data_IF_181865211091
#
_entry.id   IF_181865211091
#
_cell.length_a   1.000
_cell.length_b   1.000
_cell.length_c   1.000
_cell.angle_alpha   90.00
_cell.angle_beta   90.00
_cell.angle_gamma   90.00
#
_symmetry.space_group_name_H-M   'P 1'
#
loop_
_entity.id
_entity.type
_entity.pdbx_description
1 polymer ?
#
# COMPACT_ATOMS: atom_id res chain seq x y z
N UNK A 1 27.30 12.67 13.51
CA UNK A 1 25.70 13.33 13.10
C UNK A 1 25.06 12.15 13.31
N UNK A 2 23.84 12.41 14.06
CA UNK A 2 23.21 11.73 14.66
C UNK A 2 21.84 12.33 13.74
N UNK A 3 20.69 11.33 13.22
CA UNK A 3 19.44 11.50 12.01
C UNK A 3 18.64 9.93 12.88
N UNK A 4 17.45 11.33 12.14
CA UNK A 4 16.35 10.18 12.43
C UNK A 4 15.61 10.63 11.27
N UNK A 5 14.22 9.44 10.78
CA UNK A 5 13.44 9.54 9.94
C UNK A 5 11.81 9.82 10.75
N UNK A 6 11.34 11.20 10.39
CA UNK A 6 9.83 11.34 11.23
C UNK A 6 9.10 11.74 10.29
N UNK A 7 7.71 11.23 10.12
CA UNK A 7 6.48 11.72 9.39
C UNK A 7 5.82 12.90 9.65
N UNK A 8 5.31 13.58 8.53
CA UNK A 8 4.83 14.57 8.70
C UNK A 8 3.85 14.62 8.45
N UNK A 9 2.66 14.84 9.74
CA UNK A 9 1.61 15.39 9.38
C UNK A 9 0.71 16.57 9.48
N UNK A 10 -0.14 16.60 8.81
CA UNK A 10 -1.06 18.05 8.82
C UNK A 10 -2.00 18.41 10.43
N UNK A 11 -2.08 19.75 10.18
CA UNK A 11 -3.62 20.13 11.23
C UNK A 11 -4.54 19.15 11.31
N UNK A 12 -5.05 17.96 10.77
CA UNK A 12 -5.86 17.01 10.76
C UNK A 12 -5.25 15.35 11.85
N UNK A 13 -4.10 15.71 11.64
CA UNK A 13 -2.76 14.51 11.65
C UNK A 13 -3.19 13.51 10.36
N UNK A 14 -3.71 14.58 9.01
CA UNK A 14 -3.46 13.30 7.87
C UNK A 14 -1.56 13.12 7.78
N UNK A 15 -1.35 12.10 7.20
CA UNK A 15 -0.01 11.60 6.62
C UNK A 15 0.56 12.56 5.85
N UNK A 16 1.67 13.17 5.42
CA UNK A 16 1.96 13.97 4.67
C UNK A 16 2.95 13.54 3.88
N UNK A 17 4.24 13.26 4.40
CA UNK A 17 5.44 12.88 3.70
C UNK A 17 6.19 12.41 4.68
N UNK A 18 7.58 11.69 4.65
CA UNK A 18 8.21 11.62 5.63
C UNK A 18 9.59 12.03 5.24
N UNK A 19 10.82 12.84 6.30
CA UNK A 19 11.58 13.59 6.20
C UNK A 19 12.62 13.16 6.83
N UNK A 20 13.65 13.52 6.74
CA UNK A 20 15.31 13.34 7.30
C UNK A 20 15.41 14.35 8.28
N UNK A 21 15.45 14.30 9.69
CA UNK A 21 15.85 15.12 11.16
C UNK A 21 17.40 14.87 11.11
N UNK A 22 18.01 15.90 11.17
CA UNK A 22 19.53 15.96 11.87
C UNK A 22 19.45 16.33 12.91
N UNK A 23 20.18 15.78 13.82
CA UNK A 23 20.48 16.87 15.46
C UNK A 23 21.71 17.84 14.53
N UNK A 24 21.62 18.90 15.28
CA UNK A 24 22.84 20.07 15.31
C UNK A 24 22.53 20.72 16.76
N UNK A 25 24.15 20.98 16.70
CA UNK A 25 24.82 20.94 18.26
C UNK A 25 24.31 22.52 18.57
N UNK A 26 23.39 22.97 18.05
CA UNK A 26 22.85 24.26 18.32
C UNK A 26 21.53 24.55 18.11
N UNK A 27 21.17 24.10 17.67
CA UNK A 27 19.71 23.79 16.90
C UNK A 27 18.51 22.87 17.72
N UNK A 28 19.59 21.54 18.01
CA UNK A 28 18.56 20.77 17.88
C UNK A 28 18.25 19.45 16.74
N UNK A 29 17.07 19.41 16.67
CA UNK A 29 16.61 18.40 15.74
C UNK A 29 15.96 19.13 14.94
N UNK A 30 16.34 19.51 13.75
CA UNK A 30 16.28 20.51 12.15
C UNK A 30 15.78 19.68 11.22
N UNK A 31 15.10 19.92 10.34
CA UNK A 31 14.36 19.01 8.90
C UNK A 31 14.95 19.14 8.17
N UNK A 32 15.48 18.69 7.16
CA UNK A 32 15.87 18.83 5.97
C UNK A 32 15.27 18.82 4.90
N UNK A 33 15.96 19.73 4.18
CA UNK A 33 14.98 20.12 2.63
C UNK A 33 13.50 20.04 2.70
N UNK A 34 12.78 20.58 4.09
CA UNK A 34 11.53 20.45 4.23
C UNK A 34 11.10 21.56 5.23
N UNK A 35 10.07 22.55 4.56
CA UNK A 35 9.86 23.18 5.99
C UNK A 35 8.67 22.58 6.52
N UNK A 36 7.97 23.30 7.68
CA UNK A 36 7.15 22.67 8.27
C UNK A 36 5.86 23.45 7.51
N UNK A 37 4.57 23.76 7.71
CA UNK A 37 3.63 24.69 7.01
C UNK A 37 3.10 24.88 8.56
N UNK A 38 2.52 25.71 8.49
CA UNK A 38 1.08 26.15 9.62
C UNK A 38 0.36 25.32 10.02
N UNK A 39 0.54 24.73 10.97
CA UNK A 39 -0.15 23.30 11.81
C UNK A 39 0.40 21.95 11.02
N UNK A 40 1.14 21.90 10.36
CA UNK A 40 2.00 20.61 10.45
C UNK A 40 3.13 19.97 11.70
N UNK A 41 3.01 19.04 11.99
CA UNK A 41 3.55 18.17 13.10
C UNK A 41 4.50 17.09 12.32
N UNK A 42 6.05 16.78 13.41
CA UNK A 42 6.62 15.22 13.57
C UNK A 42 6.43 14.67 13.91
N UNK A 43 6.08 13.45 13.86
CA UNK A 43 5.81 12.29 14.37
C UNK A 43 6.91 11.68 14.39
N UNK A 44 7.41 10.91 15.44
CA UNK A 44 8.47 10.25 15.09
C UNK A 44 8.14 8.52 15.30
N UNK A 45 7.72 8.28 13.91
CA UNK A 45 7.08 6.74 14.01
C UNK A 45 7.25 6.19 12.58
N UNK A 46 7.47 5.17 12.81
CA UNK A 46 7.42 4.77 10.53
C UNK A 46 6.12 4.85 10.14
N UNK A 47 6.05 5.18 8.53
CA UNK A 47 5.34 5.70 7.79
C UNK A 47 4.44 4.48 7.24
N UNK A 48 3.40 5.09 7.36
CA UNK A 48 2.29 4.16 7.28
C UNK A 48 2.63 3.27 6.01
N UNK A 49 1.36 2.44 5.48
CA UNK A 49 1.66 1.27 4.26
C UNK A 49 0.25 2.71 3.93
N UNK A 50 1.08 2.85 2.60
CA UNK A 50 0.26 3.44 1.84
C UNK A 50 -0.33 2.53 0.49
N UNK A 51 -1.88 2.18 0.56
CA UNK A 51 -2.37 1.25 -0.56
C UNK A 51 -1.95 1.91 -1.98
N UNK A 52 -1.66 0.36 -2.70
CA UNK A 52 -0.89 0.54 -3.99
C UNK A 52 -1.88 0.38 -5.56
N UNK A 53 -3.10 -0.69 -4.84
CA UNK A 53 -4.23 -0.21 -5.86
C UNK A 53 -5.45 -1.08 -5.43
N UNK A 54 -6.66 -0.83 -5.71
CA UNK A 54 -8.12 -1.70 -5.28
C UNK A 54 -7.49 -2.89 -4.82
N UNK A 55 -8.43 -3.50 -3.66
CA UNK A 55 -8.68 -4.85 -2.75
C UNK A 55 -6.81 -5.03 -2.23
N UNK A 56 -6.14 -3.86 -2.32
CA UNK A 56 -4.53 -4.45 -1.80
C UNK A 56 -4.72 -4.22 0.15
N UNK A 57 -3.56 -4.34 0.33
CA UNK A 57 -3.67 -4.00 1.75
C UNK A 57 -2.81 -2.47 2.62
N UNK A 58 -3.29 -1.97 2.72
CA UNK A 58 -2.78 -0.43 3.11
C UNK A 58 -3.96 0.70 3.57
N UNK A 59 -3.45 1.92 3.48
CA UNK A 59 -4.35 3.07 3.49
C UNK A 59 -4.19 3.81 2.59
N UNK A 60 -5.54 4.55 2.41
CA UNK A 60 -5.73 5.15 1.25
C UNK A 60 -5.84 7.18 1.70
N UNK A 61 -5.72 7.13 2.85
CA UNK A 61 -5.57 8.63 3.79
C UNK A 61 -5.28 8.06 5.06
N UNK A 62 -4.41 7.65 5.50
CA UNK A 62 -3.76 7.40 6.80
C UNK A 62 -3.52 8.42 7.76
N UNK A 63 -4.02 8.68 8.58
CA UNK A 63 -4.43 9.32 10.14
C UNK A 63 -3.29 9.16 11.32
N UNK A 64 -2.94 9.85 11.65
CA UNK A 64 -2.20 9.44 12.94
C UNK A 64 -2.92 9.83 14.34
N UNK A 65 -2.95 8.72 15.12
CA UNK A 65 -4.36 8.40 15.96
C UNK A 65 -3.04 8.67 17.47
N UNK A 66 -2.96 9.97 17.85
CA UNK A 66 -1.99 10.17 19.23
C UNK A 66 -2.75 8.91 20.65
N UNK A 67 -3.73 8.59 20.21
CA UNK A 67 -4.36 7.54 21.44
C UNK A 67 -4.25 6.09 21.42
N UNK A 68 -3.84 5.63 20.73
CA UNK A 68 -3.47 4.28 20.14
C UNK A 68 -1.97 4.41 20.01
N UNK A 69 -1.34 5.79 19.27
CA UNK A 69 -0.09 5.54 18.66
C UNK A 69 0.22 4.65 17.32
N UNK A 70 -0.58 4.54 16.59
CA UNK A 70 -0.94 4.32 15.22
C UNK A 70 -1.73 4.73 14.42
N UNK A 71 -1.46 4.24 13.02
CA UNK A 71 -1.65 4.62 11.91
C UNK A 71 -3.49 4.44 11.59
N UNK A 72 -4.45 5.21 11.33
CA UNK A 72 -5.97 4.64 11.15
C UNK A 72 -5.93 5.18 9.47
N UNK A 73 -7.21 4.87 9.21
CA UNK A 73 -8.13 5.17 7.91
C UNK A 73 -8.50 6.02 8.25
N UNK A 74 -8.50 7.10 7.74
CA UNK A 74 -9.45 8.56 7.86
C UNK A 74 -10.27 8.22 6.45
N UNK A 75 -9.96 7.95 5.06
CA UNK A 75 -11.08 8.05 4.08
C UNK A 75 -12.17 7.43 4.51
N UNK A 76 -13.57 7.64 4.48
CA UNK A 76 -14.57 7.19 4.57
C UNK A 76 -14.70 5.85 3.24
N UNK A 77 -15.64 4.89 3.28
CA UNK A 77 -16.01 3.68 3.15
C UNK A 77 -15.95 4.29 1.03
N UNK A 78 -16.93 5.20 1.30
CA UNK A 78 -17.11 6.02 -0.32
C UNK A 78 -15.89 6.77 -0.98
N UNK A 79 -15.31 7.47 -0.20
CA UNK A 79 -13.84 7.83 -0.59
C UNK A 79 -12.98 6.46 -1.01
N UNK A 80 -12.73 5.60 -0.25
CA UNK A 80 -12.07 4.27 -0.60
C UNK A 80 -12.55 3.84 -2.15
N UNK A 81 -13.62 3.47 -1.56
CA UNK A 81 -14.07 3.05 -3.36
C UNK A 81 -14.18 3.98 -4.54
N UNK A 82 -13.90 4.91 -4.35
CA UNK A 82 -13.70 5.95 -5.37
C UNK A 82 -12.34 6.27 -5.68
N UNK A 83 -11.62 5.98 -4.66
CA UNK A 83 -9.87 5.88 -4.72
C UNK A 83 -9.73 4.16 -5.58
N UNK A 84 -10.56 3.16 -5.25
CA UNK A 84 -10.18 1.85 -5.72
C UNK A 84 -10.69 1.92 -7.45
N UNK A 85 -11.74 2.32 -7.81
CA UNK A 85 -11.89 2.91 -8.92
C UNK A 85 -11.28 3.61 -9.74
N UNK A 86 -10.42 4.73 -9.39
CA UNK A 86 -9.20 5.22 -9.98
C UNK A 86 -8.08 4.03 -10.09
N UNK A 87 -7.45 3.38 -9.06
CA UNK A 87 -6.80 2.81 -9.13
C UNK A 87 -7.17 1.04 -8.68
N UNK A 88 -7.26 0.68 -9.73
CA UNK A 88 -7.48 -0.70 -10.37
C UNK A 88 -6.19 -1.46 -10.19
N UNK A 89 -6.61 -2.85 -9.97
CA UNK A 89 -5.97 -4.29 -9.67
C UNK A 89 -4.88 -3.96 -10.80
N UNK A 90 -3.31 -4.67 -10.74
CA UNK A 90 -2.60 -4.21 -11.75
C UNK A 90 -3.47 -5.57 -12.44
N UNK A 91 -3.34 -5.94 -13.70
CA UNK A 91 -3.62 -7.07 -14.45
C UNK A 91 -2.60 -8.48 -14.55
N UNK A 92 -2.74 -9.01 -13.57
CA UNK A 92 -2.01 -10.23 -13.42
C UNK A 92 -2.14 -11.04 -14.77
N UNK A 93 -0.91 -11.32 -15.46
CA UNK A 93 -0.31 -12.19 -16.34
C UNK A 93 -1.19 -13.04 -16.12
N UNK A 94 -2.57 -13.89 -17.37
CA UNK A 94 -3.10 -14.86 -17.08
C UNK A 94 -2.00 -15.67 -16.55
N UNK A 95 -2.29 -16.75 -15.41
CA UNK A 95 -1.82 -18.16 -15.18
C UNK A 95 -1.22 -18.65 -16.47
N UNK A 96 0.33 -18.48 -17.01
CA UNK A 96 0.50 -19.65 -17.89
C UNK A 96 0.38 -21.16 -17.50
N UNK A 97 -0.39 -22.08 -18.22
CA UNK A 97 -0.88 -22.97 -17.59
C UNK A 97 0.33 -24.13 -17.37
N UNK A 98 0.87 -24.60 -16.29
CA UNK A 98 1.63 -25.73 -15.89
C UNK A 98 1.77 -26.70 -16.84
N UNK A 99 3.12 -27.46 -17.18
CA UNK A 99 2.89 -28.47 -18.03
C UNK A 99 1.98 -29.69 -17.97
N UNK A 100 1.69 -29.44 -16.59
CA UNK A 100 0.73 -30.46 -15.92
C UNK A 100 -0.47 -30.32 -16.68
N UNK A 101 -1.32 -29.22 -16.32
CA UNK A 101 -2.56 -28.83 -16.69
C UNK A 101 -2.38 -28.49 -17.85
N UNK A 102 -1.37 -28.58 -18.87
CA UNK A 102 -1.38 -28.99 -20.59
C UNK A 102 -1.18 -30.11 -20.85
N UNK A 103 -0.68 -30.78 -20.40
CA UNK A 103 -0.46 -32.15 -20.48
C UNK A 103 -2.38 -33.11 -20.36
N UNK A 104 -2.95 -32.87 -19.47
CA UNK A 104 -4.06 -32.61 -19.04
C UNK A 104 -5.21 -32.38 -19.90
N UNK A 105 -5.22 -31.20 -20.40
CA UNK A 105 -5.93 -30.41 -21.53
C UNK A 105 -5.81 -31.44 -22.43
N UNK A 106 -4.51 -31.52 -23.09
CA UNK A 106 -4.43 -32.34 -24.35
C UNK A 106 -4.68 -34.18 -23.92
N UNK A 107 -4.79 -35.01 -22.80
CA UNK A 107 -5.16 -35.65 -22.75
C UNK A 107 -6.38 -35.81 -23.09
N UNK A 108 -7.82 -34.96 -22.41
CA UNK A 108 -8.61 -34.94 -22.60
C UNK A 108 -9.13 -34.32 -23.77
N UNK A 109 -8.53 -33.51 -24.66
CA UNK A 109 -8.88 -33.46 -25.99
C UNK A 109 -8.26 -34.80 -26.79
N UNK A 110 -7.54 -35.52 -26.53
CA UNK A 110 -7.17 -36.76 -27.03
C UNK A 110 -8.67 -37.75 -27.14
N UNK A 111 -8.86 -37.71 -25.72
CA UNK A 111 -9.83 -38.93 -25.24
C UNK A 111 -10.79 -38.32 -25.84
N UNK A 112 -11.95 -37.38 -26.12
CA UNK A 112 -13.02 -36.47 -26.85
C UNK A 112 -12.99 -36.88 -28.05
N UNK A 113 -11.85 -36.53 -28.36
CA UNK A 113 -11.74 -37.25 -30.07
C UNK A 113 -12.26 -38.61 -30.18
N UNK A 114 -11.33 -39.44 -29.33
CA UNK A 114 -11.66 -40.85 -29.73
C UNK A 114 -13.23 -41.48 -29.77
N UNK A 115 -14.22 -40.77 -28.86
CA UNK A 115 -15.08 -40.74 -28.40
C UNK A 115 -15.47 -41.57 -27.04
N UNK A 116 -14.28 -41.31 -26.14
CA UNK A 116 -13.87 -42.18 -25.00
C UNK A 116 -14.68 -40.81 -24.18
N UNK A 117 -15.49 -41.10 -23.34
CA UNK A 117 -16.64 -40.58 -22.28
C UNK A 117 -15.62 -41.17 -21.12
N UNK A 118 -15.00 -40.35 -20.27
CA UNK A 118 -14.00 -39.96 -19.21
C UNK A 118 -15.29 -39.52 -18.56
N UNK A 119 -15.75 -41.07 -18.29
CA UNK A 119 -17.26 -40.79 -17.15
C UNK A 119 -16.67 -41.38 -15.80
N UNK A 120 -16.61 -39.80 -14.53
CA UNK A 120 -16.12 -40.54 -13.02
C UNK A 120 -16.30 -41.81 -12.78
#
# INVERSE_FOLDING_TARGET
MDYKHSCVVDINSIYKTLVLVLLEEHQGWVTQNYTLAEGEQLIDTAPPIMRPHAGAAGFVSPKWDSDTSAWIEAATEEEVEAWEAEHPAPDLPEKVPTAEERLTALEGAILAMMGVRTDV
#
